data_IF_120021278703
#
_entry.id   IF_120021278703
#
_cell.length_a   1.000
_cell.length_b   1.000
_cell.length_c   1.000
_cell.angle_alpha   90.00
_cell.angle_beta   90.00
_cell.angle_gamma   90.00
#
_symmetry.space_group_name_H-M   'P 1'
#
loop_
_entity.id
_entity.type
_entity.pdbx_description
1 polymer ?
#
# COMPACT_ATOMS: atom_id res chain seq x y z
N UNK A 1 41.73 -12.16 -17.80
CA UNK A 1 41.97 -12.95 -19.61
C UNK A 1 40.43 -13.49 -19.91
N UNK A 2 39.51 -12.84 -20.44
CA UNK A 2 38.14 -13.61 -20.53
C UNK A 2 37.89 -14.47 -21.44
N UNK A 3 37.37 -15.64 -21.32
CA UNK A 3 37.05 -16.46 -21.92
C UNK A 3 36.40 -16.14 -23.08
N UNK A 4 36.85 -16.39 -24.23
CA UNK A 4 35.70 -15.52 -25.24
C UNK A 4 35.06 -16.82 -25.95
N UNK A 5 33.53 -16.71 -24.60
CA UNK A 5 32.21 -18.05 -25.16
C UNK A 5 32.12 -17.88 -26.65
N UNK A 6 31.90 -16.89 -27.55
CA UNK A 6 31.50 -16.45 -28.28
C UNK A 6 32.82 -16.14 -29.83
N UNK A 7 32.27 -16.91 -31.17
CA UNK A 7 33.36 -16.72 -31.77
C UNK A 7 33.42 -15.77 -32.80
N UNK A 8 32.36 -14.82 -32.48
CA UNK A 8 32.12 -13.23 -33.04
C UNK A 8 31.86 -12.26 -31.78
N UNK A 9 32.07 -10.98 -31.79
CA UNK A 9 32.07 -10.13 -30.35
C UNK A 9 30.72 -9.98 -30.55
N UNK A 10 29.66 -9.89 -29.26
CA UNK A 10 28.51 -10.01 -29.08
C UNK A 10 28.22 -7.99 -29.59
N UNK A 11 26.99 -7.68 -29.72
CA UNK A 11 26.51 -6.31 -29.46
C UNK A 11 27.13 -5.67 -28.24
N UNK A 12 27.49 -3.97 -28.26
CA UNK A 12 27.39 -3.65 -27.08
C UNK A 12 26.17 -3.61 -26.41
N UNK A 13 26.17 -3.04 -25.24
CA UNK A 13 25.07 -3.76 -24.02
C UNK A 13 23.69 -2.59 -24.48
N UNK A 14 22.39 -3.21 -24.45
CA UNK A 14 21.48 -2.67 -24.62
C UNK A 14 20.93 -1.67 -23.32
N UNK A 15 20.34 -0.35 -24.51
CA UNK A 15 19.68 0.36 -23.49
C UNK A 15 18.41 0.43 -23.23
N UNK A 16 17.85 0.26 -22.07
CA UNK A 16 16.97 0.45 -21.26
C UNK A 16 16.14 1.85 -21.44
N UNK A 17 16.91 2.37 -21.20
CA UNK A 17 16.41 4.08 -21.34
C UNK A 17 15.96 5.10 -22.87
N UNK A 18 16.63 4.14 -23.65
CA UNK A 18 16.19 4.81 -25.19
C UNK A 18 15.98 3.90 -26.12
N UNK A 19 14.57 4.20 -25.98
CA UNK A 19 13.60 3.08 -27.12
C UNK A 19 13.45 3.19 -28.74
N UNK A 20 14.42 4.62 -28.92
CA UNK A 20 14.26 4.73 -30.25
C UNK A 20 16.07 3.87 -31.27
N UNK A 21 17.05 3.66 -30.14
CA UNK A 21 17.47 2.85 -30.31
C UNK A 21 17.73 1.19 -30.43
N UNK A 22 17.00 0.59 -29.85
CA UNK A 22 16.32 -0.79 -30.11
C UNK A 22 16.19 -1.25 -31.61
N UNK A 23 15.86 -0.61 -32.60
CA UNK A 23 15.47 -1.01 -33.44
C UNK A 23 17.02 -1.68 -34.24
N UNK A 24 18.00 -0.32 -34.37
CA UNK A 24 19.08 -0.94 -34.30
C UNK A 24 20.14 -1.83 -33.55
N UNK A 25 19.64 -1.95 -32.59
CA UNK A 25 20.39 -2.83 -31.90
C UNK A 25 19.97 -4.64 -31.55
N UNK A 26 18.83 -4.52 -32.06
CA UNK A 26 18.25 -5.99 -32.62
C UNK A 26 19.00 -6.31 -33.72
N UNK A 27 18.55 -5.25 -34.33
CA UNK A 27 19.33 -5.96 -36.07
C UNK A 27 20.49 -6.30 -36.00
N UNK A 28 21.26 -5.78 -34.93
CA UNK A 28 22.55 -5.95 -34.69
C UNK A 28 22.70 -7.38 -34.23
N UNK A 29 21.65 -7.68 -32.96
CA UNK A 29 21.71 -8.88 -32.17
C UNK A 29 21.52 -10.44 -33.59
N UNK A 30 20.85 -10.16 -33.82
CA UNK A 30 20.18 -10.69 -34.85
C UNK A 30 21.70 -11.64 -36.40
N UNK A 31 21.77 -10.15 -36.22
CA UNK A 31 23.25 -10.20 -37.20
C UNK A 31 24.44 -11.16 -36.39
N UNK A 32 24.60 -11.23 -35.08
CA UNK A 32 25.41 -11.98 -33.91
C UNK A 32 24.45 -12.99 -33.96
N UNK A 33 23.49 -13.56 -33.74
CA UNK A 33 22.76 -14.72 -33.41
C UNK A 33 22.87 -15.15 -34.80
N UNK A 34 22.63 -15.03 -36.13
CA UNK A 34 23.51 -15.81 -37.32
C UNK A 34 24.79 -16.23 -37.43
N UNK A 35 25.39 -15.29 -37.34
CA UNK A 35 26.76 -15.36 -38.01
C UNK A 35 27.72 -16.13 -36.48
N UNK A 36 27.11 -15.97 -35.43
CA UNK A 36 27.85 -16.70 -34.46
C UNK A 36 27.43 -18.51 -34.28
N UNK A 37 26.54 -18.75 -35.36
CA UNK A 37 25.96 -19.96 -34.88
C UNK A 37 24.78 -20.17 -34.09
N UNK A 38 24.40 -19.22 -33.04
CA UNK A 38 23.73 -19.29 -32.41
C UNK A 38 22.30 -19.38 -32.21
N UNK A 39 21.84 -19.37 -33.40
CA UNK A 39 20.42 -20.04 -34.61
C UNK A 39 20.29 -21.11 -34.35
N UNK A 40 21.45 -22.12 -34.14
CA UNK A 40 21.16 -23.51 -34.39
C UNK A 40 21.62 -24.09 -33.06
N UNK A 41 21.79 -23.76 -31.74
CA UNK A 41 21.96 -23.99 -30.34
C UNK A 41 20.54 -24.48 -29.80
N UNK A 42 20.40 -24.71 -28.97
CA UNK A 42 19.16 -24.92 -28.06
C UNK A 42 18.52 -23.88 -27.90
N UNK A 43 17.09 -23.54 -27.89
CA UNK A 43 16.33 -22.76 -27.69
C UNK A 43 16.86 -21.95 -26.10
N UNK A 44 17.58 -23.03 -24.99
CA UNK A 44 17.88 -22.45 -23.30
C UNK A 44 18.90 -21.73 -23.98
N UNK A 45 20.06 -22.05 -24.42
CA UNK A 45 21.35 -21.11 -24.87
C UNK A 45 21.21 -19.88 -25.57
N UNK A 46 20.00 -20.23 -26.64
CA UNK A 46 20.06 -18.74 -27.25
C UNK A 46 18.93 -17.44 -26.28
N UNK A 47 18.55 -18.03 -25.83
CA UNK A 47 17.79 -17.21 -24.25
C UNK A 47 18.42 -16.52 -23.26
N UNK A 48 19.69 -17.69 -23.02
CA UNK A 48 20.48 -17.31 -21.89
C UNK A 48 21.70 -16.45 -22.41
N UNK A 49 22.14 -16.43 -24.21
CA UNK A 49 23.00 -16.01 -24.47
C UNK A 49 22.51 -14.29 -24.69
N UNK A 50 20.86 -14.46 -25.42
CA UNK A 50 20.34 -13.08 -24.88
C UNK A 50 20.21 -12.13 -24.08
N UNK A 51 19.97 -13.08 -22.86
CA UNK A 51 19.85 -12.16 -21.62
C UNK A 51 21.10 -11.62 -21.13
N UNK A 52 22.23 -12.75 -21.00
CA UNK A 52 23.54 -11.94 -20.72
C UNK A 52 23.84 -10.92 -21.36
N UNK A 53 24.14 -10.55 -23.05
CA UNK A 53 24.13 -9.76 -23.55
C UNK A 53 23.15 -8.63 -23.53
N UNK A 54 21.93 -8.64 -23.15
CA UNK A 54 21.28 -7.83 -22.67
C UNK A 54 21.76 -6.71 -21.31
N UNK A 55 22.32 -7.66 -20.41
CA UNK A 55 22.96 -7.29 -19.27
C UNK A 55 22.38 -7.26 -18.10
N UNK A 56 22.41 -6.25 -16.61
CA UNK A 56 22.05 -6.64 -15.50
C UNK A 56 20.67 -6.41 -15.52
N UNK A 57 19.81 -5.36 -15.86
CA UNK A 57 18.80 -4.89 -16.01
C UNK A 57 18.16 -5.18 -17.18
N UNK A 58 18.23 -6.85 -17.63
CA UNK A 58 17.29 -8.26 -18.50
C UNK A 58 16.55 -8.91 -17.58
N UNK A 59 17.39 -9.27 -16.43
CA UNK A 59 16.48 -10.27 -15.32
C UNK A 59 15.37 -9.24 -14.48
N UNK A 60 15.51 -8.10 -14.47
CA UNK A 60 14.68 -7.77 -13.95
C UNK A 60 13.34 -7.27 -14.61
N UNK A 61 13.62 -7.38 -15.90
CA UNK A 61 12.85 -6.55 -16.75
C UNK A 61 11.67 -8.29 -17.25
N UNK A 62 12.59 -8.79 -17.47
CA UNK A 62 11.94 -10.66 -17.63
C UNK A 62 11.12 -10.63 -15.96
N UNK A 63 11.37 -10.70 -15.14
CA UNK A 63 10.75 -11.03 -13.74
C UNK A 63 9.28 -9.90 -13.85
N UNK A 64 9.10 -8.98 -14.24
CA UNK A 64 8.24 -7.48 -14.30
C UNK A 64 7.06 -8.14 -16.19
N UNK A 65 7.52 -8.83 -16.83
CA UNK A 65 6.53 -9.14 -17.91
C UNK A 65 5.56 -9.88 -17.50
N UNK A 66 4.36 -9.13 -17.82
CA UNK A 66 3.09 -10.49 -17.69
C UNK A 66 3.16 -11.63 -18.29
N UNK A 67 3.84 -12.45 -18.39
CA UNK A 67 4.02 -14.21 -18.91
C UNK A 67 2.88 -14.87 -18.74
N UNK A 68 2.54 -15.53 -20.15
CA UNK A 68 1.33 -16.69 -19.22
C UNK A 68 2.08 -17.72 -18.55
N UNK A 69 1.48 -18.55 -17.80
CA UNK A 69 1.86 -19.88 -16.88
C UNK A 69 2.83 -20.40 -17.48
N UNK A 70 2.02 -20.77 -18.96
CA UNK A 70 3.03 -21.81 -19.99
C UNK A 70 4.40 -21.17 -20.30
N UNK A 71 4.30 -19.71 -20.48
CA UNK A 71 5.69 -19.35 -20.63
C UNK A 71 6.84 -19.16 -19.63
N UNK A 72 5.94 -18.83 -18.42
CA UNK A 72 6.64 -18.90 -16.79
C UNK A 72 6.94 -20.03 -16.83
N UNK A 73 6.37 -21.45 -17.00
CA UNK A 73 7.05 -22.50 -16.96
C UNK A 73 7.89 -22.91 -17.80
N UNK A 74 7.81 -22.57 -19.10
CA UNK A 74 9.32 -22.54 -20.09
C UNK A 74 10.36 -21.91 -19.73
N UNK A 75 10.53 -21.00 -19.26
CA UNK A 75 11.26 -20.19 -18.68
C UNK A 75 11.93 -20.75 -16.95
N UNK A 76 11.09 -20.69 -16.04
CA UNK A 76 11.48 -21.85 -15.07
C UNK A 76 12.29 -23.10 -15.00
N UNK A 77 11.68 -23.74 -16.20
CA UNK A 77 12.87 -25.05 -16.58
C UNK A 77 14.26 -25.06 -17.11
N UNK A 78 14.81 -23.38 -17.82
CA UNK A 78 15.71 -23.25 -17.92
C UNK A 78 16.71 -22.86 -17.11
N UNK A 79 15.88 -22.42 -15.67
CA UNK A 79 16.79 -22.13 -14.52
C UNK A 79 17.12 -20.39 -14.71
N UNK A 80 16.21 -19.88 -15.25
CA UNK A 80 16.46 -18.44 -15.57
C UNK A 80 16.23 -17.65 -13.98
N UNK A 81 15.55 -17.99 -13.18
CA UNK A 81 14.99 -17.23 -12.06
C UNK A 81 14.94 -18.39 -11.14
N UNK A 82 15.88 -17.76 -9.83
CA UNK A 82 15.69 -18.29 -8.73
C UNK A 82 14.14 -17.65 -8.16
N UNK A 83 13.44 -18.63 -8.09
CA UNK A 83 12.54 -18.15 -7.58
C UNK A 83 12.18 -17.88 -6.40
N UNK A 84 12.36 -16.63 -5.98
CA UNK A 84 12.29 -15.99 -4.75
C UNK A 84 10.75 -15.48 -4.24
N UNK A 85 10.41 -16.60 -4.30
CA UNK A 85 8.50 -16.68 -3.83
C UNK A 85 7.96 -15.55 -5.06
N UNK A 86 6.97 -17.00 -5.65
CA UNK A 86 5.97 -15.66 -6.50
C UNK A 86 5.34 -14.88 -5.61
N UNK A 87 5.56 -13.69 -6.04
CA UNK A 87 4.92 -12.36 -5.91
C UNK A 87 3.69 -12.11 -6.54
N UNK A 88 2.78 -13.38 -6.52
CA UNK A 88 1.23 -13.18 -6.93
C UNK A 88 -0.25 -13.13 -5.71
N UNK A 89 0.25 -12.98 -4.66
CA UNK A 89 -0.53 -12.82 -3.45
C UNK A 89 -0.47 -11.43 -2.70
N UNK A 90 0.38 -10.57 -2.70
CA UNK A 90 1.01 -9.63 -1.82
C UNK A 90 0.06 -8.71 -1.39
N UNK A 91 -0.61 -7.87 -1.96
CA UNK A 91 -1.97 -7.39 -1.43
C UNK A 91 -2.79 -7.35 -0.25
N UNK A 92 -3.32 -8.66 -0.06
CA UNK A 92 -3.99 -9.35 1.35
C UNK A 92 -2.77 -9.93 1.84
N UNK A 93 -1.79 -10.92 1.85
CA UNK A 93 -0.77 -11.35 2.57
C UNK A 93 0.06 -10.19 3.65
N UNK A 94 0.33 -8.95 2.56
CA UNK A 94 1.30 -8.02 3.68
C UNK A 94 0.38 -7.34 4.90
N UNK A 95 -0.95 -6.72 4.47
CA UNK A 95 -1.99 -6.74 5.19
C UNK A 95 -2.25 -7.59 6.46
N UNK A 96 -2.35 -8.81 5.96
CA UNK A 96 -2.19 -9.76 7.05
C UNK A 96 -0.82 -9.48 8.06
N UNK A 97 0.09 -9.65 7.66
CA UNK A 97 1.59 -9.87 8.08
C UNK A 97 1.64 -8.43 8.65
N UNK A 98 0.76 -7.07 8.62
CA UNK A 98 1.21 -6.02 9.33
C UNK A 98 0.46 -6.08 10.79
N UNK A 99 -1.22 -6.54 10.60
CA UNK A 99 -1.83 -6.78 11.40
C UNK A 99 -1.40 -7.74 12.37
N UNK A 100 -0.58 -8.69 12.32
CA UNK A 100 0.05 -9.68 12.78
C UNK A 100 1.67 -8.94 13.55
N UNK A 101 2.26 -8.23 12.64
CA UNK A 101 3.19 -7.84 13.57
C UNK A 101 2.91 -6.50 14.34
N UNK A 102 1.99 -5.46 14.52
CA UNK A 102 1.39 -4.47 15.12
C UNK A 102 0.06 -4.57 15.90
N UNK A 103 -0.43 -5.63 16.35
CA UNK A 103 -1.13 -5.87 16.80
C UNK A 103 -2.27 -4.92 17.51
N UNK A 104 -1.21 -4.14 17.93
CA UNK A 104 -1.69 -3.64 19.24
C UNK A 104 -2.04 -1.28 18.41
N UNK A 105 -1.42 -1.70 17.20
CA UNK A 105 -2.01 -0.51 16.12
C UNK A 105 -3.24 -0.45 15.04
N UNK A 106 -3.69 -1.67 14.99
CA UNK A 106 -4.64 -2.35 14.28
C UNK A 106 -5.97 -2.49 15.33
N UNK A 107 -5.72 -2.28 16.61
CA UNK A 107 -7.06 -2.79 17.74
C UNK A 107 -7.36 -1.32 18.51
N UNK A 108 -8.43 -1.45 18.61
CA UNK A 108 -9.46 -0.13 19.29
C UNK A 108 -9.01 1.25 19.43
N UNK A 109 -9.12 1.63 20.27
CA UNK A 109 -8.84 3.15 19.90
C UNK A 109 -7.51 3.33 21.13
N UNK A 110 -6.42 4.08 20.36
CA UNK A 110 -5.23 5.01 20.63
C UNK A 110 -5.45 5.80 21.72
N UNK A 111 -4.26 5.81 22.42
CA UNK A 111 -4.33 6.95 23.67
C UNK A 111 -2.96 7.96 23.21
N UNK A 112 -2.66 8.91 22.92
CA UNK A 112 -1.65 9.60 22.73
C UNK A 112 -1.14 10.17 24.21
N UNK A 113 -0.12 9.99 24.34
CA UNK A 113 0.18 10.46 26.01
C UNK A 113 0.45 11.99 25.69
N UNK A 114 0.52 12.50 27.28
CA UNK A 114 0.14 13.93 27.49
C UNK A 114 -0.87 14.77 26.94
N UNK A 115 -1.18 15.57 27.72
CA UNK A 115 -2.31 16.65 27.61
C UNK A 115 -2.23 17.56 26.15
N UNK A 116 -3.45 18.04 25.82
CA UNK A 116 -3.39 18.57 24.54
C UNK A 116 -4.07 19.96 24.55
N UNK A 117 -3.42 21.18 24.79
CA UNK A 117 -3.93 22.61 25.25
C UNK A 117 -4.92 22.93 24.11
N UNK A 118 -6.01 23.24 24.31
CA UNK A 118 -6.74 24.28 22.89
C UNK A 118 -6.35 25.75 23.03
N UNK A 119 -5.79 26.21 22.01
CA UNK A 119 -5.48 27.54 21.83
C UNK A 119 -6.93 28.28 21.39
N UNK A 120 -7.31 29.41 22.70
CA UNK A 120 -8.63 30.38 21.83
C UNK A 120 -7.64 31.28 21.01
N UNK A 121 -8.77 32.02 20.44
CA UNK A 121 -8.28 33.25 19.48
C UNK A 121 -8.75 34.26 20.84
N UNK A 122 -8.01 35.41 20.62
CA UNK A 122 -7.70 36.19 21.23
C UNK A 122 -9.04 37.13 21.10
N UNK A 123 -9.64 37.83 22.38
CA UNK A 123 -11.30 38.11 22.55
C UNK A 123 -12.47 36.74 21.77
N UNK A 124 -11.51 35.78 22.44
CA UNK A 124 -13.08 34.68 22.35
C UNK A 124 -13.97 34.85 23.55
N UNK A 125 -15.41 34.71 23.24
CA UNK A 125 -16.14 34.85 24.21
C UNK A 125 -16.82 33.23 24.68
N UNK A 126 -17.34 32.96 26.06
CA UNK A 126 -17.27 31.61 26.48
C UNK A 126 -18.59 31.68 25.53
N UNK A 127 -19.15 30.64 25.13
CA UNK A 127 -20.80 29.99 24.86
C UNK A 127 -20.92 28.44 25.79
N UNK A 128 -21.86 28.98 26.70
CA UNK A 128 -22.92 28.00 27.49
C UNK A 128 -24.07 28.14 27.22
N UNK A 129 -24.86 27.08 26.62
CA UNK A 129 -26.23 26.24 26.73
C UNK A 129 -26.53 26.04 27.95
N UNK A 130 -27.93 26.82 28.81
CA UNK A 130 -28.90 26.47 29.88
C UNK A 130 -29.04 25.34 29.40
N UNK A 131 -29.50 24.82 28.57
CA UNK A 131 -30.60 23.89 28.08
C UNK A 131 -30.06 22.81 27.49
N UNK A 132 -30.01 21.22 27.95
CA UNK A 132 -29.41 20.31 26.69
C UNK A 132 -30.16 20.46 25.95
N UNK A 133 -30.11 19.80 24.56
CA UNK A 133 -31.07 19.52 23.34
C UNK A 133 -31.43 18.22 23.69
N UNK A 134 -33.03 18.52 23.00
CA UNK A 134 -33.62 17.00 23.17
C UNK A 134 -33.44 15.88 22.31
N UNK A 135 -33.35 14.88 22.70
CA UNK A 135 -32.85 13.26 22.19
C UNK A 135 -34.45 12.44 21.95
N UNK A 136 -34.87 12.60 20.57
CA UNK A 136 -35.81 11.36 20.48
C UNK A 136 -36.18 11.02 21.20
N UNK A 137 -37.33 10.62 21.80
CA UNK A 137 -37.49 9.15 22.92
C UNK A 137 -37.20 7.71 22.07
N UNK A 138 -37.27 7.15 21.11
CA UNK A 138 -36.79 6.34 20.96
C UNK A 138 -35.44 5.78 20.55
N UNK A 139 -34.43 6.90 20.51
CA UNK A 139 -33.01 6.81 20.78
C UNK A 139 -32.53 7.33 22.13
N UNK A 140 -33.22 7.19 22.77
CA UNK A 140 -32.84 8.03 24.72
C UNK A 140 -32.20 6.78 25.11
N UNK A 141 -32.10 5.64 25.31
CA UNK A 141 -31.74 4.57 25.77
C UNK A 141 -30.61 4.50 25.17
N UNK A 142 -30.47 4.40 23.36
CA UNK A 142 -28.98 3.96 22.98
C UNK A 142 -27.88 5.23 23.28
N UNK A 143 -28.83 6.30 23.45
CA UNK A 143 -27.49 7.50 23.50
C UNK A 143 -27.33 7.48 24.61
N UNK A 144 -27.75 6.94 25.88
CA UNK A 144 -27.30 6.73 27.23
C UNK A 144 -25.90 5.88 27.04
N UNK A 145 -26.56 4.58 26.76
CA UNK A 145 -25.53 3.27 26.50
C UNK A 145 -24.13 3.71 26.07
N UNK A 146 -24.69 4.66 24.39
CA UNK A 146 -23.12 5.20 24.06
C UNK A 146 -22.21 6.00 24.93
N UNK A 147 -23.40 7.24 25.42
CA UNK A 147 -22.29 8.16 26.03
C UNK A 147 -21.54 7.49 27.77
N UNK A 148 -22.00 6.22 28.30
CA UNK A 148 -21.97 5.26 29.26
C UNK A 148 -20.37 4.37 29.17
N UNK A 149 -20.66 4.37 27.96
CA UNK A 149 -19.45 3.48 26.87
C UNK A 149 -18.11 4.03 26.59
N UNK A 150 -18.26 5.51 26.04
CA UNK A 150 -17.36 6.65 26.16
C UNK A 150 -16.91 6.89 27.62
N UNK A 151 -17.69 6.89 28.23
CA UNK A 151 -16.93 7.12 29.78
C UNK A 151 -15.99 5.68 30.22
N UNK A 152 -16.53 4.89 29.62
CA UNK A 152 -15.85 3.74 30.32
C UNK A 152 -14.62 3.57 29.81
N UNK A 153 -14.18 3.77 28.54
CA UNK A 153 -13.42 3.75 27.90
C UNK A 153 -12.50 5.15 28.36
N UNK A 154 -12.95 5.67 28.91
CA UNK A 154 -11.92 7.42 29.27
C UNK A 154 -11.85 8.33 28.49
N UNK A 155 -13.01 8.29 27.35
CA UNK A 155 -12.68 9.14 26.10
C UNK A 155 -13.50 10.50 26.29
N UNK A 156 -14.52 10.79 27.44
CA UNK A 156 -15.24 11.61 28.28
C UNK A 156 -14.95 11.47 29.59
N UNK A 157 -15.42 12.02 30.13
CA UNK A 157 -15.90 12.30 31.76
C UNK A 157 -16.72 12.87 32.12
N UNK A 158 -17.62 12.65 33.56
CA UNK A 158 -18.72 13.62 33.49
C UNK A 158 -17.82 14.88 34.59
N UNK A 159 -19.06 15.62 34.48
CA UNK A 159 -18.36 17.11 34.84
C UNK A 159 -19.76 17.66 36.06
N UNK A 160 -19.80 17.84 36.80
CA UNK A 160 -20.82 18.39 38.01
C UNK A 160 -20.88 19.84 38.12
N UNK A 161 -19.95 20.30 37.94
CA UNK A 161 -19.87 22.10 37.94
C UNK A 161 -20.36 22.89 36.70
N UNK A 162 -21.06 23.75 36.69
CA UNK A 162 -20.94 24.55 35.27
C UNK A 162 -20.04 24.92 35.34
N UNK A 163 -19.49 24.77 33.63
CA UNK A 163 -19.13 25.42 33.02
C UNK A 163 -19.16 26.59 31.89
N UNK A 164 -18.07 27.08 31.98
CA UNK A 164 -18.31 28.60 30.63
C UNK A 164 -18.68 28.29 29.09
N UNK A 165 -18.09 27.23 29.02
CA UNK A 165 -18.37 26.57 28.15
C UNK A 165 -19.40 25.18 27.69
N UNK A 166 -20.59 25.39 27.26
CA UNK A 166 -21.11 23.90 27.03
C UNK A 166 -21.51 24.27 25.38
N UNK A 167 -21.47 23.02 24.77
CA UNK A 167 -21.96 22.91 23.52
C UNK A 167 -23.16 21.80 23.29
N UNK A 168 -24.05 22.15 22.60
CA UNK A 168 -25.16 21.01 22.62
C UNK A 168 -24.78 19.99 21.85
N UNK A 169 -24.94 18.98 22.42
CA UNK A 169 -24.69 17.66 21.81
C UNK A 169 -26.07 17.26 20.49
N UNK A 170 -25.61 16.75 19.48
CA UNK A 170 -26.45 16.25 18.47
C UNK A 170 -26.01 14.48 17.98
N UNK A 171 -27.52 13.83 17.80
CA UNK A 171 -27.52 12.28 17.71
C UNK A 171 -27.88 12.28 15.92
N UNK A 172 -26.59 11.28 15.44
CA UNK A 172 -26.79 11.07 13.99
C UNK A 172 -26.91 9.82 13.91
N UNK A 173 -27.86 8.83 13.30
CA UNK A 173 -28.06 7.59 13.01
C UNK A 173 -26.87 6.66 12.05
N UNK A 174 -26.40 6.38 12.47
CA UNK A 174 -25.61 5.27 11.56
C UNK A 174 -26.39 4.23 10.95
N UNK A 175 -25.62 3.75 9.81
CA UNK A 175 -26.07 2.23 8.91
C UNK A 175 -26.84 1.46 9.85
N UNK A 176 -25.57 1.10 10.63
CA UNK A 176 -25.89 -0.19 11.12
C UNK A 176 -27.16 0.01 12.84
N UNK A 177 -27.63 1.53 12.56
CA UNK A 177 -28.55 1.83 13.36
C UNK A 177 -28.47 2.37 14.71
N UNK A 178 -27.24 2.35 14.93
CA UNK A 178 -26.54 2.75 16.30
C UNK A 178 -26.19 4.56 16.55
N UNK A 179 -26.56 4.80 17.36
CA UNK A 179 -26.47 6.69 17.84
C UNK A 179 -24.88 6.80 17.23
N UNK A 180 -24.55 8.35 17.02
CA UNK A 180 -23.50 8.86 16.45
C UNK A 180 -23.27 10.37 17.39
N UNK A 181 -22.65 10.37 18.58
CA UNK A 181 -22.57 11.56 19.23
C UNK A 181 -21.95 12.64 18.70
N UNK A 182 -22.19 13.71 18.19
CA UNK A 182 -21.81 15.16 17.03
C UNK A 182 -21.83 16.13 18.30
N UNK A 183 -20.85 16.80 18.01
CA UNK A 183 -20.14 18.19 18.36
C UNK A 183 -21.50 19.16 17.91
N UNK A 184 -22.13 20.46 17.85
CA UNK A 184 -22.70 21.25 16.95
C UNK A 184 -21.76 21.64 15.60
N UNK A 185 -22.65 21.77 14.56
CA UNK A 185 -22.26 22.79 13.49
C UNK A 185 -21.61 23.94 13.66
N UNK A 186 -21.19 24.37 13.36
CA UNK A 186 -20.92 25.94 13.86
C UNK A 186 -21.79 26.51 12.21
N UNK A 187 -22.90 26.61 12.49
CA UNK A 187 -24.05 27.66 10.78
C UNK A 187 -23.06 29.28 11.30
#
# INVERSE_FOLDING_TARGET
>A
MTDQIFSIAPPGNFSFEEPSSWPQWIRRFERFRLASGLNRKDEDYQVNSLLYVMGDKSDDILSTLPLTDQQKTAYAELNLIQQVASVQEEKQDMSHRYRAMFPKVFSGLGKLQGSYKIKLKEGAVPHALSDPRRVPLPMKEQVKEELDRMEALGVIRKIEQPTEWCAGMVVVPKPNKKPRICGPHPT
#
